data_IF_114361160712
#
_entry.id   IF_114361160712
#
_cell.length_a   1.000
_cell.length_b   1.000
_cell.length_c   1.000
_cell.angle_alpha   90.00
_cell.angle_beta   90.00
_cell.angle_gamma   90.00
#
_symmetry.space_group_name_H-M   'P 1'
#
loop_
_entity.id
_entity.type
_entity.pdbx_description
1 polymer ?
#
# COMPACT_ATOMS: atom_id res chain seq x y z
N UNK A 1 -1.65 -6.91 30.13
CA UNK A 1 -0.80 -6.79 28.99
C UNK A 1 -1.70 -7.18 27.57
N UNK A 2 -2.09 -5.90 26.79
CA UNK A 2 -3.16 -5.73 25.86
C UNK A 2 -2.98 -6.59 24.70
N UNK A 3 -4.17 -7.63 24.34
CA UNK A 3 -3.89 -8.34 22.99
C UNK A 3 -4.46 -7.48 22.10
N UNK A 4 -3.59 -7.43 20.91
CA UNK A 4 -3.88 -6.61 19.24
C UNK A 4 -4.24 -8.13 18.24
N UNK A 5 -4.65 -7.21 17.53
CA UNK A 5 -4.79 -8.36 16.15
C UNK A 5 -3.42 -7.86 15.61
N UNK A 6 -2.89 -8.54 14.71
CA UNK A 6 -2.24 -8.15 13.73
C UNK A 6 -2.09 -6.80 12.52
N UNK A 7 -3.26 -6.80 12.39
CA UNK A 7 -4.01 -5.64 11.74
C UNK A 7 -3.88 -3.90 12.73
N UNK A 8 -4.15 -4.38 13.68
CA UNK A 8 -4.15 -3.33 14.93
C UNK A 8 -2.37 -2.78 15.33
N UNK A 9 -1.89 -4.18 15.48
CA UNK A 9 -0.18 -3.73 15.46
C UNK A 9 0.50 -3.13 14.33
N UNK A 10 -0.04 -3.34 13.24
CA UNK A 10 0.54 -2.73 11.93
C UNK A 10 0.09 -1.55 12.01
N UNK A 11 -1.23 -1.08 11.71
CA UNK A 11 -1.89 0.39 12.26
C UNK A 11 -1.00 1.42 13.08
N UNK A 12 -0.64 0.90 14.50
CA UNK A 12 0.15 1.33 15.33
C UNK A 12 1.29 1.74 14.97
N UNK A 13 2.26 0.80 14.02
CA UNK A 13 3.23 1.23 13.65
C UNK A 13 3.34 2.23 12.35
N UNK A 14 2.22 2.35 11.41
CA UNK A 14 1.89 3.68 10.96
C UNK A 14 1.77 4.47 11.60
N UNK A 15 1.14 4.85 12.71
CA UNK A 15 0.81 5.87 13.73
C UNK A 15 2.19 6.36 14.34
N UNK A 16 3.04 5.46 14.71
CA UNK A 16 4.47 5.86 15.50
C UNK A 16 5.29 6.66 14.58
N UNK A 17 5.22 6.47 12.91
CA UNK A 17 5.82 6.94 12.22
C UNK A 17 5.52 8.01 11.59
N UNK A 18 4.60 8.69 12.18
CA UNK A 18 3.13 9.57 11.37
C UNK A 18 3.14 9.53 9.86
N UNK A 19 2.34 8.86 9.59
CA UNK A 19 1.52 8.07 8.62
C UNK A 19 -0.02 8.59 8.84
N UNK A 20 -0.32 9.70 8.02
CA UNK A 20 -1.31 10.48 7.88
C UNK A 20 -2.21 10.08 7.04
N UNK A 21 -1.10 9.65 5.96
CA UNK A 21 -1.89 9.83 4.36
C UNK A 21 -1.68 8.44 3.61
N UNK A 22 -2.95 7.48 3.42
CA UNK A 22 -2.35 6.39 2.55
C UNK A 22 -3.26 6.76 0.87
N UNK A 23 -2.39 6.34 -0.06
CA UNK A 23 -2.72 6.67 -1.58
C UNK A 23 -3.14 5.55 -2.06
N UNK A 24 -4.12 5.05 -2.86
CA UNK A 24 -4.62 3.82 -3.75
C UNK A 24 -5.52 3.41 -4.03
N UNK A 25 -5.34 2.48 -4.13
CA UNK A 25 -7.25 1.56 -4.65
C UNK A 25 -6.94 0.53 -3.67
N UNK A 26 -8.31 0.28 -3.16
CA UNK A 26 -8.64 -0.73 -1.85
C UNK A 26 -9.06 -1.98 -2.73
N UNK A 27 -8.32 -2.81 -2.26
CA UNK A 27 -8.50 -3.97 -2.79
C UNK A 27 -9.63 -5.40 -1.51
N UNK A 28 -9.95 -6.34 -1.80
CA UNK A 28 -10.62 -7.22 -0.50
C UNK A 28 -9.01 -7.62 -0.06
N UNK A 29 -7.73 -7.45 -0.36
CA UNK A 29 -6.63 -7.86 0.69
C UNK A 29 -6.34 -7.00 1.77
N UNK A 30 -7.05 -5.70 1.51
CA UNK A 30 -6.74 -4.67 2.35
C UNK A 30 -7.32 -4.36 3.25
N UNK A 31 -8.52 -5.02 3.21
CA UNK A 31 -9.89 -4.53 4.13
C UNK A 31 -9.57 -4.62 5.40
N UNK A 32 -9.44 -5.27 5.87
CA UNK A 32 -9.14 -5.52 7.27
C UNK A 32 -7.92 -4.66 8.05
N UNK A 33 -7.03 -4.02 7.27
CA UNK A 33 -6.53 -2.47 8.00
C UNK A 33 -6.79 -1.56 7.06
N UNK A 34 -7.72 -1.14 6.11
CA UNK A 34 -8.27 0.23 5.71
C UNK A 34 -9.12 0.61 6.69
N UNK A 35 -9.52 -0.84 7.07
CA UNK A 35 -10.93 -0.29 7.73
C UNK A 35 -10.43 0.18 9.36
N UNK A 36 -9.26 0.10 9.78
CA UNK A 36 -8.88 0.84 10.49
C UNK A 36 -8.38 2.19 10.96
N UNK A 37 -8.42 2.29 9.34
CA UNK A 37 -7.91 4.07 8.63
C UNK A 37 -8.46 5.06 9.63
N UNK A 38 -9.82 4.71 9.53
CA UNK A 38 -10.38 6.46 10.01
C UNK A 38 -10.12 6.29 11.39
N UNK A 39 -10.38 5.44 12.80
CA UNK A 39 -9.49 5.53 13.99
C UNK A 39 -8.50 5.70 14.38
N UNK A 40 -7.60 5.15 13.35
CA UNK A 40 -6.03 6.06 13.54
C UNK A 40 -5.57 6.97 12.98
N UNK A 41 -6.80 8.22 12.47
CA UNK A 41 -6.71 9.88 11.74
C UNK A 41 -5.65 9.17 10.52
N UNK A 42 -5.72 8.02 9.72
CA UNK A 42 -5.36 8.23 8.35
C UNK A 42 -6.22 8.36 7.14
N UNK A 43 -6.14 9.32 6.68
CA UNK A 43 -6.65 9.52 5.58
C UNK A 43 -6.73 8.57 4.04
N UNK A 44 -7.49 7.68 3.75
CA UNK A 44 -7.11 7.19 2.39
C UNK A 44 -8.04 8.10 1.16
N UNK A 45 -6.79 8.27 0.28
CA UNK A 45 -7.56 9.14 -0.87
C UNK A 45 -7.30 7.71 -1.99
N UNK A 46 -8.74 7.61 -2.86
CA UNK A 46 -8.58 7.08 -3.70
C UNK A 46 -7.96 7.30 -5.05
N UNK A 47 -7.51 6.21 -6.02
CA UNK A 47 -7.30 7.09 -6.80
C UNK A 47 -7.38 6.49 -8.32
N UNK A 48 -7.18 6.86 -9.54
CA UNK A 48 -8.29 5.87 -10.40
C UNK A 48 -7.18 4.95 -11.12
N UNK A 49 -5.99 5.11 -10.96
CA UNK A 49 -4.88 4.43 -11.08
C UNK A 49 -3.84 4.12 -10.34
N UNK A 50 -2.99 3.10 -9.49
CA UNK A 50 -2.13 2.92 -8.48
C UNK A 50 -0.89 3.35 -8.97
N UNK A 51 -0.39 4.05 -10.71
CA UNK A 51 0.62 5.17 -10.61
C UNK A 51 0.42 6.42 -10.30
N UNK A 52 -0.55 6.67 -10.71
CA UNK A 52 -1.04 8.51 -9.81
C UNK A 52 -1.02 8.34 -7.92
N UNK A 53 -1.42 6.89 -7.56
CA UNK A 53 -1.56 6.97 -6.13
C UNK A 53 -0.26 7.26 -5.70
N UNK A 54 1.17 6.67 -6.18
CA UNK A 54 2.44 6.62 -5.75
C UNK A 54 3.17 7.76 -6.21
N UNK A 55 2.85 8.67 -7.53
CA UNK A 55 3.17 10.05 -7.84
C UNK A 55 2.62 10.84 -6.86
N UNK A 56 1.85 10.76 -6.48
CA UNK A 56 0.91 11.88 -5.59
C UNK A 56 1.69 11.96 -4.26
N UNK A 57 1.63 10.25 -3.59
CA UNK A 57 2.80 10.24 -2.17
C UNK A 57 4.13 10.88 -2.51
N UNK A 58 4.75 10.67 -3.59
CA UNK A 58 5.92 11.31 -3.64
C UNK A 58 5.70 12.84 -3.41
N UNK A 59 4.66 13.54 -4.56
CA UNK A 59 4.49 14.46 -4.37
C UNK A 59 4.40 15.17 -3.22
N UNK A 60 3.53 14.49 -2.24
CA UNK A 60 3.00 14.87 -1.01
C UNK A 60 4.22 15.06 -0.06
N UNK A 61 5.20 13.87 -0.01
CA UNK A 61 6.31 14.16 0.85
C UNK A 61 7.46 14.90 0.31
N UNK A 62 7.45 15.57 -0.95
CA UNK A 62 8.35 16.46 -0.80
C UNK A 62 7.92 18.12 -1.02
N UNK A 63 6.76 18.47 -0.69
CA UNK A 63 5.90 19.06 -0.55
C UNK A 63 6.09 19.72 1.15
N UNK A 64 5.45 18.25 2.43
CA UNK A 64 5.42 18.41 3.52
C UNK A 64 6.47 17.81 4.19
N UNK A 65 7.70 16.91 3.44
CA UNK A 65 8.39 16.35 4.42
C UNK A 65 8.24 15.67 5.43
N UNK A 66 6.84 15.25 5.16
CA UNK A 66 6.30 13.57 5.86
C UNK A 66 6.07 12.33 4.79
N UNK A 67 5.94 11.37 5.17
CA UNK A 67 5.94 10.40 4.13
C UNK A 67 4.68 9.88 4.95
N UNK A 68 4.34 9.51 3.14
CA UNK A 68 2.79 8.95 3.22
C UNK A 68 3.03 7.38 2.93
N UNK A 69 1.62 6.64 3.01
CA UNK A 69 1.65 5.02 2.20
C UNK A 69 1.01 5.13 0.85
N UNK A 70 1.60 4.08 0.07
CA UNK A 70 1.07 4.06 -0.85
C UNK A 70 0.49 2.46 -0.67
N UNK A 71 -0.90 2.29 -1.09
CA UNK A 71 -1.13 0.75 -1.21
C UNK A 71 -1.80 -0.08 -2.42
N UNK A 72 -1.56 -0.88 -2.91
CA UNK A 72 -1.87 -1.60 -4.16
C UNK A 72 -2.43 -3.29 -4.34
N UNK A 73 -3.38 -3.45 -4.63
CA UNK A 73 -3.43 -4.68 -5.15
C UNK A 73 -2.33 -5.62 -5.14
N UNK A 74 -2.42 -6.58 -4.90
CA UNK A 74 -1.60 -7.89 -5.48
C UNK A 74 -1.80 -7.73 -7.35
N UNK A 75 -0.75 -8.52 -8.12
CA UNK A 75 -0.66 -8.60 -9.36
C UNK A 75 -0.74 -6.80 -10.30
N UNK A 76 -1.38 -6.47 -11.34
CA UNK A 76 -1.60 -5.36 -11.83
C UNK A 76 -1.37 -4.06 -11.03
N UNK A 77 -1.42 -4.24 -9.86
CA UNK A 77 -1.78 -3.23 -8.50
C UNK A 77 -0.23 -2.54 -8.46
N UNK A 78 0.48 -3.44 -8.23
CA UNK A 78 2.17 -4.01 -8.14
C UNK A 78 2.79 -3.19 -9.60
N UNK A 79 2.91 -3.52 -10.28
CA UNK A 79 3.29 -3.40 -11.59
C UNK A 79 3.27 -2.17 -11.65
N UNK A 80 2.20 -1.67 -11.39
CA UNK A 80 1.59 -0.13 -11.77
C UNK A 80 2.56 1.16 -10.90
N UNK A 81 3.12 0.24 -9.92
CA UNK A 81 3.88 1.18 -9.16
C UNK A 81 5.34 0.82 -9.45
N UNK A 82 5.85 0.41 -10.45
CA UNK A 82 7.03 0.39 -10.67
C UNK A 82 7.52 1.95 -10.85
N UNK A 83 6.88 2.77 -11.71
CA UNK A 83 7.40 3.84 -11.96
C UNK A 83 7.43 4.95 -10.56
N UNK A 84 6.45 4.99 -10.13
CA UNK A 84 6.87 5.60 -9.03
C UNK A 84 7.45 5.31 -7.89
N UNK A 85 8.20 4.44 -7.67
CA UNK A 85 9.03 3.62 -7.40
C UNK A 85 10.20 4.31 -7.63
N UNK A 86 10.75 3.94 -8.86
CA UNK A 86 11.62 4.64 -9.69
C UNK A 86 11.74 6.28 -9.12
N UNK A 87 10.76 6.76 -9.52
CA UNK A 87 10.86 7.93 -9.46
C UNK A 87 11.27 8.90 -7.97
N UNK A 88 10.98 7.92 -6.94
CA UNK A 88 10.96 8.12 -5.26
C UNK A 88 12.55 7.96 -5.29
N UNK A 89 12.97 6.89 -5.83
CA UNK A 89 14.27 6.49 -5.47
C UNK A 89 14.95 7.30 -6.00
N UNK A 90 14.48 8.07 -7.38
CA UNK A 90 16.18 9.23 -8.09
C UNK A 90 16.13 10.51 -7.15
N UNK A 91 14.28 10.80 -6.90
CA UNK A 91 14.84 11.63 -6.19
C UNK A 91 14.79 11.34 -4.78
N UNK A 92 15.19 10.81 -4.19
CA UNK A 92 15.51 10.12 -2.80
C UNK A 92 14.39 10.78 -1.88
N UNK A 93 13.17 10.09 -2.18
CA UNK A 93 11.86 10.93 -1.68
C UNK A 93 11.66 9.29 -1.02
N UNK A 94 11.36 9.63 0.58
CA UNK A 94 11.00 8.18 1.29
C UNK A 94 9.22 7.80 0.96
N UNK A 95 9.07 6.76 0.88
CA UNK A 95 7.54 6.41 0.23
C UNK A 95 7.55 4.83 0.65
N UNK A 96 6.43 5.45 1.55
CA UNK A 96 6.40 3.61 2.02
C UNK A 96 5.52 2.78 1.29
N UNK A 97 5.51 1.74 0.41
CA UNK A 97 4.66 0.89 -0.41
C UNK A 97 4.07 -0.47 0.49
N UNK A 98 3.08 -0.57 0.59
CA UNK A 98 2.37 -1.89 1.24
C UNK A 98 1.51 -2.41 0.28
N UNK A 99 1.94 -3.74 -0.51
CA UNK A 99 0.99 -4.67 -1.26
C UNK A 99 1.07 -6.03 -0.75
N UNK A 100 -0.13 -6.19 -0.42
CA UNK A 100 -0.42 -7.72 -0.30
C UNK A 100 0.08 -9.13 -1.32
N UNK A 101 -0.17 -10.23 -0.47
CA UNK A 101 0.41 -11.09 -1.55
C UNK A 101 -0.78 -12.34 -1.24
N UNK A 102 -1.70 -13.13 -2.54
CA UNK A 102 -2.17 -13.92 -2.33
C UNK A 102 -2.22 -15.13 -1.72
N UNK A 103 -2.57 -16.06 -0.77
CA UNK A 103 -2.66 -17.22 -0.03
C UNK A 103 -1.71 -17.81 -1.35
N UNK A 104 -0.64 -18.58 -0.34
CA UNK A 104 0.28 -19.04 -1.19
C UNK A 104 -0.13 -20.71 -2.10
N UNK A 105 -1.06 -20.82 -1.24
CA UNK A 105 -2.19 -21.99 -2.59
C UNK A 105 -2.64 -21.58 -3.87
N UNK A 106 -3.12 -20.10 -3.43
CA UNK A 106 -3.71 -19.26 -4.64
C UNK A 106 -3.09 -19.09 -5.68
N UNK A 107 -1.78 -18.03 -4.90
CA UNK A 107 -0.75 -17.37 -5.74
C UNK A 107 0.01 -18.49 -6.42
N UNK A 108 0.74 -19.50 -6.31
CA UNK A 108 1.15 -20.42 -7.50
C UNK A 108 0.40 -21.17 -8.27
N UNK A 109 -1.16 -20.88 -8.22
CA UNK A 109 -1.82 -22.14 -9.12
C UNK A 109 -2.56 -20.72 -10.15
N UNK A 110 -3.22 -20.02 -9.60
CA UNK A 110 -4.14 -19.31 -10.23
C UNK A 110 -3.48 -17.89 -10.82
N UNK A 111 -2.53 -16.97 -10.13
CA UNK A 111 -2.43 -15.86 -10.58
C UNK A 111 -0.61 -15.74 -11.40
N UNK A 112 0.26 -16.91 -10.42
CA UNK A 112 1.84 -16.51 -11.27
C UNK A 112 1.52 -17.71 -12.80
N UNK A 113 0.70 -18.37 -12.57
CA UNK A 113 1.21 -19.08 -13.75
C UNK A 113 -0.32 -19.71 -14.63
N UNK A 114 -0.86 -18.62 -15.43
CA UNK A 114 -2.05 -18.83 -15.70
C UNK A 114 -2.12 -19.74 -17.35
N UNK A 115 -0.51 -20.45 -17.44
CA UNK A 115 -0.87 -21.18 -18.93
C UNK A 115 0.02 -22.45 -18.53
N UNK A 116 0.11 -22.78 -17.11
CA UNK A 116 0.50 -24.23 -16.67
C UNK A 116 -0.47 -25.38 -17.02
N UNK A 117 0.16 -26.23 -17.91
CA UNK A 117 -0.75 -27.76 -18.26
C UNK A 117 -1.26 -28.15 -17.28
N UNK A 118 -2.32 -28.53 -16.86
CA UNK A 118 -3.19 -29.61 -15.75
C UNK A 118 -2.34 -30.89 -16.22
#
# INVERSE_FOLDING_TARGET
>A
MTKMTTEEAFIKVLQMHGIEHSFGIIGSAFMAISDLFPKAGITFWDVAHETNGGLIAVGYTRATGKMSMVIAQNGPGITGLVTPIKTAYWNHTPLLLVTPQAANKLSLIHISEPTRPY
#
